data_IF_464644859160
#
_entry.id   IF_464644859160
#
_cell.length_a   1.000
_cell.length_b   1.000
_cell.length_c   1.000
_cell.angle_alpha   90.00
_cell.angle_beta   90.00
_cell.angle_gamma   90.00
#
_symmetry.space_group_name_H-M   'P 1'
#
loop_
_entity.id
_entity.type
_entity.pdbx_description
1 polymer ?
#
# COMPACT_ATOMS: atom_id res chain seq x y z
N UNK A 1 4.45 -11.07 16.64
CA UNK A 1 4.32 -9.72 15.81
C UNK A 1 2.93 -9.29 16.33
N UNK A 2 3.14 -8.25 16.11
CA UNK A 2 1.34 -7.09 16.26
C UNK A 2 1.98 -5.82 15.73
N UNK A 3 0.39 -5.28 14.89
CA UNK A 3 0.30 -4.51 14.24
C UNK A 3 0.13 -2.96 15.45
N UNK A 4 0.91 -1.95 15.21
CA UNK A 4 0.68 -0.42 15.87
C UNK A 4 0.59 0.47 14.99
N UNK A 5 0.39 1.68 15.25
CA UNK A 5 1.08 2.98 15.30
C UNK A 5 2.44 3.27 14.53
N UNK A 6 3.09 4.07 13.86
CA UNK A 6 4.22 3.93 13.52
C UNK A 6 4.88 5.11 14.77
N UNK A 7 6.28 5.16 15.01
CA UNK A 7 6.82 5.62 15.88
C UNK A 7 7.64 6.73 15.02
N UNK A 8 7.66 8.10 15.47
CA UNK A 8 8.58 9.23 15.15
C UNK A 8 10.29 8.67 14.59
N UNK A 9 10.50 7.78 15.39
CA UNK A 9 12.10 7.38 15.37
C UNK A 9 12.11 6.35 14.10
N UNK A 10 11.08 5.91 13.37
CA UNK A 10 10.60 4.69 12.82
C UNK A 10 10.82 5.01 11.14
N UNK A 11 10.75 6.04 10.93
CA UNK A 11 10.34 6.56 9.49
C UNK A 11 11.25 6.49 8.59
N UNK A 12 12.78 6.24 8.28
CA UNK A 12 13.82 5.80 7.93
C UNK A 12 13.58 4.46 7.82
N UNK A 13 13.45 3.39 8.62
CA UNK A 13 13.35 2.32 8.66
C UNK A 13 12.52 1.65 7.86
N UNK A 14 11.30 2.79 7.63
CA UNK A 14 10.13 2.65 6.50
C UNK A 14 10.54 2.46 5.27
N UNK A 15 11.33 3.67 4.69
CA UNK A 15 11.82 3.89 3.47
C UNK A 15 12.36 2.25 3.45
N UNK A 16 13.88 2.06 4.60
CA UNK A 16 14.27 0.65 3.52
C UNK A 16 14.03 -0.34 3.53
N UNK A 17 12.51 -0.93 4.14
CA UNK A 17 11.96 -1.57 3.68
C UNK A 17 11.26 -1.62 2.49
N UNK A 18 10.55 -0.29 2.11
CA UNK A 18 10.14 0.04 0.68
C UNK A 18 11.47 -0.50 -0.18
N UNK A 19 12.04 0.13 0.19
CA UNK A 19 13.31 -0.51 -1.20
C UNK A 19 13.57 -1.61 -1.09
N UNK A 20 13.37 -2.35 -0.24
CA UNK A 20 14.23 -3.78 -0.35
C UNK A 20 12.84 -4.92 -0.99
N UNK A 21 11.52 -4.13 -0.13
CA UNK A 21 10.25 -4.59 -1.05
C UNK A 21 10.35 -4.33 -2.59
N UNK A 22 10.97 -3.35 -3.24
CA UNK A 22 10.75 -3.07 -4.36
C UNK A 22 11.68 -3.97 -5.39
N UNK A 23 12.76 -4.54 -4.46
CA UNK A 23 14.17 -5.50 -5.67
C UNK A 23 13.14 -6.00 -6.34
N UNK A 24 12.10 -7.41 -5.87
CA UNK A 24 12.34 -8.50 -6.90
C UNK A 24 11.28 -8.05 -8.04
N UNK A 25 11.02 -6.41 -8.35
CA UNK A 25 10.46 -5.82 -9.76
C UNK A 25 11.62 -6.35 -10.86
N UNK A 26 12.61 -5.68 -10.09
CA UNK A 26 13.91 -5.91 -11.23
C UNK A 26 14.21 -7.16 -11.99
N UNK A 27 14.05 -8.21 -11.22
CA UNK A 27 13.86 -10.26 -11.72
C UNK A 27 12.98 -10.12 -12.51
N UNK A 28 11.46 -9.05 -12.84
CA UNK A 28 10.92 -9.30 -13.83
C UNK A 28 11.10 -8.09 -15.00
N UNK A 29 11.21 -7.13 -15.14
CA UNK A 29 11.62 -6.26 -16.23
C UNK A 29 11.52 -4.95 -15.84
N UNK A 30 11.07 -4.78 -14.24
CA UNK A 30 10.87 -3.50 -14.30
C UNK A 30 11.98 -2.91 -13.15
N UNK A 31 12.91 -2.84 -14.03
CA UNK A 31 14.03 -1.93 -12.92
C UNK A 31 13.77 -0.59 -12.35
N UNK A 32 13.00 -0.27 -13.30
CA UNK A 32 13.06 1.45 -13.04
C UNK A 32 11.97 1.39 -11.68
N UNK A 33 11.01 0.61 -11.72
CA UNK A 33 9.98 0.68 -10.60
C UNK A 33 11.16 -0.40 -9.23
N UNK A 34 12.18 -1.30 -9.28
CA UNK A 34 12.75 -1.46 -8.33
C UNK A 34 13.84 -0.16 -7.65
N UNK A 35 14.04 0.67 -8.81
CA UNK A 35 14.33 2.19 -8.51
C UNK A 35 14.10 2.85 -7.86
N UNK A 36 12.57 2.95 -7.83
CA UNK A 36 11.80 4.28 -7.40
C UNK A 36 11.85 4.94 -5.83
N UNK A 37 12.62 5.93 -5.98
CA UNK A 37 12.43 6.61 -4.60
C UNK A 37 11.07 6.55 -3.11
N UNK A 38 11.49 5.98 -2.04
CA UNK A 38 10.39 5.99 -1.24
C UNK A 38 10.23 6.78 -0.83
N UNK A 39 8.54 6.69 -0.19
CA UNK A 39 8.02 8.18 0.24
C UNK A 39 9.02 8.90 1.03
N UNK A 40 8.86 10.12 0.94
CA UNK A 40 10.07 11.32 1.61
C UNK A 40 9.25 11.45 3.18
N UNK A 41 10.47 11.03 4.23
CA UNK A 41 9.94 11.00 5.58
C UNK A 41 8.53 12.25 6.32
N UNK A 42 8.77 13.66 5.06
CA UNK A 42 7.67 14.29 5.56
C UNK A 42 5.63 13.81 4.82
N UNK A 43 6.17 12.88 3.51
CA UNK A 43 4.59 12.18 3.92
C UNK A 43 4.72 11.01 4.91
N UNK A 44 5.51 10.05 5.16
CA UNK A 44 5.76 9.45 6.43
C UNK A 44 5.08 10.12 7.47
N UNK A 45 5.74 11.20 7.71
CA UNK A 45 5.28 11.76 9.18
C UNK A 45 4.34 12.23 9.13
N UNK A 46 3.46 13.01 8.40
CA UNK A 46 2.07 13.38 8.15
C UNK A 46 1.05 12.34 8.22
N UNK A 47 1.17 11.34 7.37
CA UNK A 47 0.46 10.31 7.63
C UNK A 47 0.29 9.84 9.23
N UNK A 48 1.08 9.60 9.81
CA UNK A 48 1.57 8.86 11.51
C UNK A 48 0.85 10.20 11.80
N UNK A 49 0.94 11.14 11.74
CA UNK A 49 -0.32 12.41 12.72
C UNK A 49 -1.68 12.39 12.38
N UNK A 50 -1.66 11.74 11.07
CA UNK A 50 -3.20 11.64 10.68
C UNK A 50 -3.84 10.23 11.33
N UNK A 51 -2.84 9.59 11.92
CA UNK A 51 -3.38 7.74 12.48
C UNK A 51 -3.38 6.94 11.49
N UNK A 52 -2.95 7.36 10.11
CA UNK A 52 -2.93 6.22 8.91
C UNK A 52 -2.16 5.68 8.70
N UNK A 53 -0.84 5.16 9.35
CA UNK A 53 0.25 4.74 9.18
C UNK A 53 0.21 3.80 10.36
N UNK A 54 0.33 2.18 9.78
CA UNK A 54 0.58 1.21 10.65
C UNK A 54 1.67 0.82 10.68
N UNK A 55 2.35 0.04 11.61
CA UNK A 55 3.75 -1.27 11.22
C UNK A 55 3.03 -2.34 11.52
N UNK A 56 4.21 -3.45 11.00
CA UNK A 56 3.74 -4.47 11.41
C UNK A 56 5.34 -4.80 12.23
N UNK A 57 5.26 -4.96 13.59
CA UNK A 57 6.64 -5.55 14.39
C UNK A 57 6.96 -6.77 14.55
N UNK A 58 7.99 -6.54 14.84
CA UNK A 58 8.38 -8.09 15.07
C UNK A 58 8.42 -8.21 16.40
N UNK A 59 9.10 -9.35 16.76
CA UNK A 59 8.92 -9.49 18.47
C UNK A 59 10.37 -8.79 19.50
N UNK A 60 11.06 -8.14 18.85
CA UNK A 60 11.94 -7.04 19.10
C UNK A 60 11.21 -5.68 19.45
N UNK A 61 10.26 -5.65 18.75
CA UNK A 61 9.23 -3.79 18.69
C UNK A 61 10.00 -3.65 17.03
N UNK A 62 10.60 -4.30 16.45
CA UNK A 62 11.26 -3.30 15.09
C UNK A 62 10.41 -3.87 14.17
N UNK A 63 10.06 -2.83 13.30
CA UNK A 63 9.02 -2.41 11.86
C UNK A 63 9.69 -3.20 10.84
N UNK A 64 8.86 -4.49 10.30
CA UNK A 64 9.10 -5.60 9.20
C UNK A 64 8.10 -5.44 8.32
N UNK A 65 6.79 -4.49 8.11
CA UNK A 65 6.52 -4.07 7.31
C UNK A 65 5.34 -2.75 7.89
N UNK A 66 5.32 -2.38 6.58
CA UNK A 66 3.74 -1.38 6.64
C UNK A 66 3.09 -1.32 5.88
N UNK A 67 2.27 -0.58 6.05
CA UNK A 67 1.30 0.20 5.66
C UNK A 67 0.61 1.63 5.46
N UNK A 68 0.37 2.44 4.62
CA UNK A 68 0.46 3.95 4.48
C UNK A 68 -1.33 4.16 3.64
N UNK A 69 -2.06 4.99 4.13
CA UNK A 69 -3.35 5.36 3.41
C UNK A 69 -3.94 6.60 3.29
N UNK A 70 -4.77 6.87 2.95
CA UNK A 70 -5.43 8.36 2.86
C UNK A 70 -7.13 7.88 2.93
N UNK A 71 -7.74 9.19 3.11
CA UNK A 71 -9.03 8.99 2.72
C UNK A 71 -9.39 9.72 1.12
N UNK A 72 -10.19 8.94 0.70
CA UNK A 72 -10.36 9.19 -0.67
C UNK A 72 -12.12 8.89 -0.96
N UNK A 73 -12.37 10.05 -1.73
CA UNK A 73 -14.20 9.46 -1.75
C UNK A 73 -14.87 8.66 -0.67
N UNK A 74 -15.12 8.97 0.61
CA UNK A 74 -15.82 8.68 1.66
C UNK A 74 -14.97 7.03 1.15
N UNK A 75 -13.74 6.60 1.00
CA UNK A 75 -13.16 5.02 1.24
C UNK A 75 -11.29 5.22 1.75
N UNK A 76 -10.91 4.35 2.72
CA UNK A 76 -9.53 4.47 3.26
C UNK A 76 -9.18 3.81 1.70
N UNK A 77 -7.64 4.61 1.33
CA UNK A 77 -6.85 4.34 0.24
C UNK A 77 -5.73 3.94 0.69
N UNK A 78 -5.40 2.67 -0.06
CA UNK A 78 -4.16 2.54 0.59
C UNK A 78 -2.81 2.61 -0.27
N UNK A 79 -1.95 3.61 -0.08
CA UNK A 79 -1.17 4.58 -0.47
C UNK A 79 -0.04 3.54 -0.85
N UNK A 80 0.34 2.83 0.19
CA UNK A 80 1.21 1.47 0.28
C UNK A 80 1.45 0.33 1.10
N UNK A 81 1.75 -0.81 0.74
CA UNK A 81 2.21 -1.85 1.62
C UNK A 81 3.19 -2.24 1.34
N UNK A 82 4.22 -2.42 2.19
CA UNK A 82 5.37 -3.16 2.26
C UNK A 82 5.97 -4.16 2.79
N UNK A 83 6.49 -4.94 2.69
CA UNK A 83 7.13 -6.15 3.40
C UNK A 83 8.59 -6.15 3.28
N UNK A 84 9.06 -6.54 4.14
CA UNK A 84 10.47 -6.48 4.33
C UNK A 84 10.66 -8.18 3.39
N UNK A 85 11.61 -8.51 2.53
CA UNK A 85 11.52 -9.79 2.11
C UNK A 85 12.09 -10.87 3.18
N UNK A 86 12.66 -10.71 3.87
CA UNK A 86 13.07 -11.07 4.82
C UNK A 86 11.83 -11.72 5.84
N UNK A 87 10.85 -11.39 5.64
CA UNK A 87 9.61 -11.42 6.99
C UNK A 87 8.56 -11.64 5.72
N UNK A 88 8.80 -12.47 4.58
CA UNK A 88 7.56 -12.55 3.65
C UNK A 88 7.22 -13.52 3.41
N UNK A 89 5.98 -13.88 2.57
CA UNK A 89 5.20 -15.44 2.79
C UNK A 89 4.73 -15.89 4.29
N UNK A 90 4.85 -14.53 4.97
CA UNK A 90 4.15 -14.78 6.32
C UNK A 90 2.41 -14.19 6.51
N UNK A 91 1.98 -13.70 5.54
CA UNK A 91 0.73 -13.35 5.75
C UNK A 91 0.57 -11.45 6.16
N UNK A 92 1.99 -11.15 6.14
CA UNK A 92 2.11 -9.90 7.22
C UNK A 92 1.22 -8.22 6.18
N UNK A 93 1.44 -8.45 4.78
CA UNK A 93 0.75 -7.56 3.96
C UNK A 93 -1.09 -7.94 4.49
N UNK A 94 -1.64 -8.83 4.45
CA UNK A 94 -2.80 -9.18 4.44
C UNK A 94 -3.46 -8.78 5.96
N UNK A 95 -2.67 -9.05 6.75
CA UNK A 95 -2.94 -8.91 8.36
C UNK A 95 -3.11 -7.27 8.82
N UNK A 96 -2.11 -6.41 7.65
CA UNK A 96 -2.33 -5.16 7.76
C UNK A 96 -2.90 -4.91 6.82
N UNK A 97 -3.82 -4.97 5.85
CA UNK A 97 -4.99 -4.76 5.18
C UNK A 97 -6.55 -5.10 5.51
N UNK A 98 -6.11 -6.07 6.69
CA UNK A 98 -7.61 -6.70 7.54
C UNK A 98 -7.58 -5.64 8.95
N UNK A 99 -6.10 -4.90 9.51
CA UNK A 99 -5.72 -3.99 10.59
C UNK A 99 -6.56 -2.53 9.86
N UNK A 100 -6.21 -2.22 8.36
CA UNK A 100 -7.23 -1.07 7.69
C UNK A 100 -8.62 -1.32 7.46
N UNK A 101 -8.94 -2.41 7.04
CA UNK A 101 -10.08 -2.38 7.14
C UNK A 101 -11.24 -2.76 8.53
N UNK A 102 -11.00 -3.20 9.79
CA UNK A 102 -11.23 -2.86 10.84
C UNK A 102 -11.38 -1.04 10.88
N UNK A 103 -10.24 -0.36 11.00
CA UNK A 103 -9.87 1.02 11.29
C UNK A 103 -11.22 1.92 10.14
N UNK A 104 -11.00 1.50 8.96
CA UNK A 104 -11.98 1.94 7.87
C UNK A 104 -13.65 1.85 8.37
N UNK A 105 -13.87 0.98 8.63
CA UNK A 105 -15.42 0.40 9.35
C UNK A 105 -15.84 1.25 10.27
N UNK A 106 -14.72 0.89 11.53
CA UNK A 106 -14.78 1.90 13.01
C UNK A 106 -14.99 3.49 12.21
N UNK A 107 -14.60 4.35 11.37
CA UNK A 107 -14.27 5.45 10.91
C UNK A 107 -15.82 5.62 10.03
N UNK A 108 -16.75 4.29 9.56
CA UNK A 108 -17.94 4.78 8.65
C UNK A 108 -17.65 4.81 7.43
N UNK A 109 -16.24 4.76 7.34
CA UNK A 109 -15.63 4.32 5.53
C UNK A 109 -16.56 3.18 4.46
N UNK A 110 -16.40 3.40 3.48
CA UNK A 110 -17.31 2.30 2.67
C UNK A 110 -16.76 1.32 1.98
N UNK A 111 -15.49 1.32 1.76
CA UNK A 111 -14.31 0.54 1.22
C UNK A 111 -12.91 0.59 1.66
N UNK A 112 -11.54 -0.16 1.29
CA UNK A 112 -10.34 0.05 1.02
C UNK A 112 -10.37 0.13 -0.75
N UNK A 113 -9.32 1.35 -1.21
CA UNK A 113 -9.31 1.10 -2.34
C UNK A 113 -7.43 1.16 -2.56
N UNK A 114 -7.47 0.40 -3.39
CA UNK A 114 -5.75 1.13 -4.18
C UNK A 114 -5.42 0.70 -5.47
N UNK A 115 -4.48 1.30 -6.10
CA UNK A 115 -3.80 0.96 -7.55
C UNK A 115 -2.89 0.38 -7.39
N UNK A 116 -2.92 -0.72 -8.63
CA UNK A 116 -1.49 -1.42 -8.74
C UNK A 116 -1.01 -1.86 -10.17
N UNK A 117 -0.43 -2.59 -10.42
CA UNK A 117 -0.15 -3.43 -11.72
C UNK A 117 -0.47 -4.88 -11.56
N UNK A 118 -1.32 -4.93 -12.95
CA UNK A 118 -2.25 -5.85 -12.66
C UNK A 118 -1.75 -7.35 -13.09
N UNK A 119 -0.25 -7.52 -13.89
CA UNK A 119 0.17 -8.62 -14.06
C UNK A 119 0.84 -8.97 -13.43
N UNK A 120 1.76 -7.77 -12.71
CA UNK A 120 2.96 -7.91 -11.23
C UNK A 120 1.95 -9.43 -10.13
N UNK A 121 3.02 -10.60 -9.71
CA UNK A 121 2.59 -11.60 -8.78
C UNK A 121 1.54 -11.05 -7.31
N UNK A 122 2.34 -10.71 -7.28
CA UNK A 122 2.62 -9.88 -6.14
C UNK A 122 1.26 -8.55 -5.90
N UNK A 123 1.20 -8.15 -6.77
CA UNK A 123 0.22 -6.90 -6.91
C UNK A 123 -1.27 -7.49 -7.26
N UNK A 124 -1.99 -7.03 -8.13
CA UNK A 124 -3.56 -7.63 -8.71
C UNK A 124 -3.97 -8.78 -8.52
N UNK A 125 -3.21 -9.67 -8.57
CA UNK A 125 -3.43 -11.16 -7.71
C UNK A 125 -3.23 -11.70 -6.63
N UNK A 126 -2.49 -10.79 -6.11
CA UNK A 126 -2.58 -10.73 -4.45
C UNK A 126 -3.32 -10.39 -3.85
N UNK A 127 -3.92 -9.16 -4.45
CA UNK A 127 -5.18 -8.69 -3.75
C UNK A 127 -6.65 -9.30 -4.41
N UNK A 128 -6.79 -9.44 -5.51
CA UNK A 128 -7.40 -10.56 -5.46
C UNK A 128 -8.11 -11.78 -4.46
N UNK A 129 -6.74 -12.39 -4.41
CA UNK A 129 -6.67 -13.07 -3.11
C UNK A 129 -7.43 -12.65 -1.65
N UNK A 130 -7.23 -11.36 -1.49
CA UNK A 130 -7.13 -10.88 -0.13
C UNK A 130 -8.48 -9.87 -0.03
N UNK A 131 -9.48 -10.79 -1.40
CA UNK A 131 -10.55 -9.85 -0.86
C UNK A 131 -11.25 -8.84 -2.16
N UNK A 132 -10.20 -8.17 -2.83
CA UNK A 132 -10.19 -6.76 -3.57
C UNK A 132 -11.28 -7.53 -4.81
N UNK A 133 -11.93 -6.74 -5.28
CA UNK A 133 -12.11 -6.97 -6.78
C UNK A 133 -11.49 -5.51 -7.87
N UNK A 134 -11.18 -6.17 -9.50
CA UNK A 134 -11.23 -5.05 -10.16
C UNK A 134 -12.27 -4.11 -10.38
N UNK A 135 -12.10 -2.67 -10.29
CA UNK A 135 -13.02 -1.49 -10.82
C UNK A 135 -13.08 -1.79 -12.09
N UNK A 136 -14.02 -1.21 -13.04
CA UNK A 136 -14.25 -0.67 -14.33
C UNK A 136 -13.85 0.74 -14.34
N UNK A 137 -13.92 1.30 -14.99
CA UNK A 137 -13.43 2.78 -15.81
C UNK A 137 -14.59 3.43 -15.38
N UNK A 138 -16.17 2.65 -15.43
CA UNK A 138 -17.22 3.42 -14.97
C UNK A 138 -17.40 3.91 -13.44
N UNK A 139 -16.56 2.84 -13.20
CA UNK A 139 -17.06 2.43 -11.15
C UNK A 139 -15.71 3.06 -10.61
N UNK A 140 -14.89 4.24 -11.40
CA UNK A 140 -14.16 5.06 -10.82
C UNK A 140 -14.24 5.90 -10.40
N UNK A 141 -14.06 6.88 -9.12
CA UNK A 141 -14.54 7.57 -8.07
C UNK A 141 -13.93 8.85 -8.17
N UNK A 142 -14.01 10.48 -8.58
CA UNK A 142 -13.21 11.37 -9.27
C UNK A 142 -11.76 11.47 -8.10
N UNK A 143 -11.40 11.27 -7.15
CA UNK A 143 -10.48 11.31 -6.43
C UNK A 143 -9.79 9.71 -7.07
N UNK A 144 -10.10 8.51 -7.54
CA UNK A 144 -9.34 7.73 -8.15
C UNK A 144 -9.04 7.81 -9.36
N UNK A 145 -9.97 9.10 -10.41
CA UNK A 145 -9.33 9.15 -11.62
C UNK A 145 -8.33 10.37 -11.61
N UNK A 146 -8.39 10.94 -10.21
CA UNK A 146 -6.93 11.74 -10.35
C UNK A 146 -5.75 11.05 -9.91
N UNK A 147 -6.02 10.27 -9.27
CA UNK A 147 -4.68 9.09 -8.71
C UNK A 147 -4.04 8.88 -9.98
N UNK A 148 -5.32 8.21 -10.49
CA UNK A 148 -4.60 7.29 -11.47
C UNK A 148 -4.18 8.02 -12.99
N UNK A 149 -4.83 9.58 -12.72
CA UNK A 149 -4.15 10.47 -14.43
C UNK A 149 -2.53 10.67 -13.27
N UNK A 150 -2.19 10.97 -11.86
CA UNK A 150 -1.17 11.59 -11.88
C UNK A 150 0.09 10.22 -12.01
N UNK A 151 -0.54 8.71 -12.03
CA UNK A 151 -0.03 7.77 -12.10
C UNK A 151 0.73 7.77 -13.96
N UNK A 152 0.24 8.29 -14.18
CA UNK A 152 0.52 8.40 -15.94
C UNK A 152 0.54 9.55 -16.36
N UNK A 153 0.88 10.25 -15.76
CA UNK A 153 2.23 11.60 -15.74
C UNK A 153 3.33 11.00 -14.93
N UNK A 154 3.08 9.95 -13.77
CA UNK A 154 5.05 9.68 -13.90
C UNK A 154 5.66 8.67 -14.70
N UNK A 155 4.68 8.00 -15.98
CA UNK A 155 5.11 7.17 -16.62
C UNK A 155 4.70 5.64 -15.91
N UNK A 156 4.08 5.76 -14.99
CA UNK A 156 3.94 4.19 -14.32
C UNK A 156 2.76 3.35 -15.42
N UNK A 157 2.13 3.82 -16.54
CA UNK A 157 1.16 3.67 -17.21
C UNK A 157 1.95 2.65 -18.34
N UNK A 158 3.46 2.58 -18.34
CA UNK A 158 4.31 1.99 -19.04
C UNK A 158 3.63 0.60 -19.09
N UNK A 159 3.28 0.15 -17.71
CA UNK A 159 2.79 -1.16 -17.45
C UNK A 159 1.54 -0.93 -16.48
N UNK A 160 0.57 -2.51 -17.43
CA UNK A 160 -0.93 -1.79 -17.32
C UNK A 160 -1.18 -2.07 -15.86
N UNK A 161 -2.12 -1.42 -15.52
CA UNK A 161 -2.69 -0.63 -13.83
C UNK A 161 -4.45 -1.07 -13.68
N UNK A 162 -4.05 -1.26 -12.93
CA UNK A 162 -5.84 -1.47 -12.40
C UNK A 162 -6.03 -0.36 -11.36
N UNK A 163 -7.50 -0.10 -10.45
CA UNK A 163 -8.29 0.16 -9.12
C UNK A 163 -8.87 -1.26 -8.55
N UNK A 164 -8.26 -1.71 -7.77
CA UNK A 164 -8.96 -2.40 -7.33
C UNK A 164 -10.09 -2.00 -5.71
N UNK A 165 -11.02 -2.47 -5.61
CA UNK A 165 -11.56 -2.39 -4.67
C UNK A 165 -12.29 -3.37 -3.57
N UNK A 166 -12.31 -3.05 -2.11
CA UNK A 166 -13.06 -4.38 -1.07
C UNK A 166 -13.73 -3.54 -0.38
N UNK A 167 -14.97 -3.92 -0.63
CA UNK A 167 -16.69 -2.98 0.46
C UNK A 167 -16.19 -3.55 2.19
N UNK A 168 -16.22 -2.55 2.54
CA UNK A 168 -16.52 -3.13 3.96
C UNK A 168 -17.68 -4.00 4.87
#
# INVERSE_FOLDING_TARGET
MHIRAVQTGELAVLQAIERAAGQPFADIGMAEIAQDEPYPLSVLAASGRAGLLWVMADETDKPVAYLMASAVDACLHIDQVSVHPDSAHRRLGRALLEHAASHAAADGLMALTLTTFASVPWNAPYYLRCGFRVLTEAELTPGLRAIRQREAELGLDKWPRVCMRHDL
#
